data_IF_858985161926
#
_entry.id   IF_858985161926
#
_cell.length_a   1.000
_cell.length_b   1.000
_cell.length_c   1.000
_cell.angle_alpha   90.00
_cell.angle_beta   90.00
_cell.angle_gamma   90.00
#
_symmetry.space_group_name_H-M   'P 1'
#
loop_
_entity.id
_entity.type
_entity.pdbx_description
1 polymer ?
#
# COMPACT_ATOMS: atom_id res chain seq x y z
N UNK A 1 0.20 -17.89 6.21
CA UNK A 1 -0.59 -18.09 5.11
C UNK A 1 -0.06 -16.69 4.12
N UNK A 2 0.03 -16.92 3.10
CA UNK A 2 0.01 -15.73 2.09
C UNK A 2 -0.60 -15.50 1.27
N UNK A 3 -0.79 -13.92 1.27
CA UNK A 3 -2.11 -13.43 0.48
C UNK A 3 -1.79 -12.48 -0.32
N UNK A 4 -1.85 -12.45 -1.64
CA UNK A 4 -1.86 -10.77 -2.68
C UNK A 4 -3.10 -10.35 -2.72
N UNK A 5 -3.18 -9.17 -2.82
CA UNK A 5 -4.28 -8.51 -3.06
C UNK A 5 -3.70 -7.85 -4.08
N UNK A 6 -4.71 -7.37 -5.26
CA UNK A 6 -4.26 -6.11 -6.21
C UNK A 6 -5.56 -5.63 -6.89
N UNK A 7 -5.44 -4.06 -6.26
CA UNK A 7 -6.51 -3.15 -6.41
C UNK A 7 -5.79 -1.71 -7.19
N UNK A 8 -6.57 -0.98 -7.94
CA UNK A 8 -6.10 0.47 -8.01
C UNK A 8 -5.86 1.50 -7.40
N UNK A 9 -6.80 0.99 -5.52
CA UNK A 9 -6.69 2.19 -5.26
C UNK A 9 -5.82 1.74 -4.08
N UNK A 10 -4.61 2.86 -3.69
CA UNK A 10 -3.44 2.72 -2.84
C UNK A 10 -3.66 3.18 -1.95
N UNK A 11 -4.95 3.55 -1.63
CA UNK A 11 -5.58 3.74 0.26
C UNK A 11 -6.11 2.12 0.75
N UNK A 12 -6.44 1.75 -0.55
CA UNK A 12 -6.99 0.10 0.15
C UNK A 12 -5.79 -0.45 0.36
N UNK A 13 -4.70 -0.45 -0.66
CA UNK A 13 -3.54 -1.53 -0.60
C UNK A 13 -2.97 -0.93 0.79
N UNK A 14 -2.65 0.39 1.11
CA UNK A 14 -2.20 0.75 2.55
C UNK A 14 -2.52 -0.09 3.78
N UNK A 15 -3.92 -0.33 3.24
CA UNK A 15 -4.52 -0.53 4.77
C UNK A 15 -4.34 -2.06 4.63
N UNK A 16 -4.55 -2.64 3.82
CA UNK A 16 -4.91 -4.67 3.91
C UNK A 16 -2.59 -5.00 3.73
N UNK A 17 -2.55 -4.24 3.29
CA UNK A 17 -0.62 -4.78 2.97
C UNK A 17 -0.11 -4.32 3.89
N UNK A 18 0.87 -5.14 4.14
CA UNK A 18 2.16 -4.83 4.49
C UNK A 18 3.35 -4.35 3.86
N UNK A 19 3.13 -4.59 2.68
CA UNK A 19 4.04 -4.25 1.43
C UNK A 19 3.58 -4.07 0.05
N UNK A 20 3.87 -3.01 -0.25
CA UNK A 20 2.95 -2.79 -1.75
C UNK A 20 3.52 -2.74 -3.03
N UNK A 21 3.60 -3.52 -4.14
CA UNK A 21 4.53 -3.46 -5.07
C UNK A 21 3.73 -2.75 -6.50
N UNK A 22 4.49 -1.42 -6.68
CA UNK A 22 3.77 -0.71 -7.80
C UNK A 22 4.30 -1.16 -8.88
N UNK A 23 3.14 -1.43 -10.25
CA UNK A 23 3.64 -1.63 -11.38
C UNK A 23 3.68 -0.58 -12.20
N UNK A 24 4.20 -0.44 -13.43
CA UNK A 24 4.49 0.23 -14.27
C UNK A 24 3.28 0.51 -15.74
N UNK A 25 3.15 1.22 -15.93
CA UNK A 25 2.15 1.46 -17.27
C UNK A 25 2.61 -0.09 -18.14
N UNK A 26 1.27 -0.63 -18.97
CA UNK A 26 1.80 -1.10 -20.22
C UNK A 26 3.05 -0.89 -21.29
N UNK A 27 3.76 -1.57 -21.75
CA UNK A 27 4.10 -3.08 -20.86
C UNK A 27 4.93 -2.91 -19.54
N UNK A 28 4.01 -3.77 -18.30
CA UNK A 28 4.52 -3.63 -16.77
C UNK A 28 5.70 -4.46 -16.34
N UNK A 29 6.11 -3.80 -15.27
CA UNK A 29 7.95 -4.05 -14.71
C UNK A 29 7.36 -3.45 -13.30
N UNK A 30 7.83 -4.14 -12.68
CA UNK A 30 8.02 -4.02 -11.19
C UNK A 30 8.80 -2.59 -10.68
N UNK A 31 7.87 -1.26 -10.78
CA UNK A 31 8.30 -0.16 -10.63
C UNK A 31 9.13 0.44 -9.34
N UNK A 32 8.40 0.16 -8.22
CA UNK A 32 8.69 0.16 -6.86
C UNK A 32 8.04 -1.11 -5.69
N UNK A 33 9.00 -0.78 -4.57
CA UNK A 33 8.13 -1.82 -3.42
C UNK A 33 8.06 -1.22 -2.46
N UNK A 34 7.45 -0.82 -1.79
CA UNK A 34 7.14 0.03 -0.72
C UNK A 34 6.84 -0.88 0.49
N UNK A 35 7.58 -0.84 1.75
CA UNK A 35 6.94 -1.59 2.76
C UNK A 35 6.20 -0.33 3.71
N UNK A 36 4.76 -0.99 4.31
CA UNK A 36 4.64 -0.50 4.66
C UNK A 36 4.47 -0.52 6.57
N UNK A 37 4.99 0.25 7.28
CA UNK A 37 5.48 0.46 8.20
C UNK A 37 4.07 1.34 8.96
N UNK A 38 2.87 0.81 9.28
CA UNK A 38 1.73 1.12 9.61
C UNK A 38 1.67 0.21 10.82
N UNK A 39 1.69 0.46 11.67
CA UNK A 39 0.73 -0.26 13.57
C UNK A 39 -0.54 -1.33 13.01
N UNK A 40 -0.37 -1.90 13.32
CA UNK A 40 -2.27 -3.21 13.34
C UNK A 40 -2.87 -2.74 14.81
N UNK A 41 -3.89 -2.35 15.07
CA UNK A 41 -4.80 -2.50 13.91
C UNK A 41 -5.52 -1.14 13.19
N UNK A 42 -5.38 -1.30 11.99
CA UNK A 42 -4.83 0.05 10.78
C UNK A 42 -6.64 0.70 11.02
N UNK A 43 -6.58 1.80 11.31
CA UNK A 43 -7.81 2.75 11.56
C UNK A 43 -7.94 4.06 10.18
N UNK A 44 -9.49 4.17 9.92
CA UNK A 44 -9.20 5.30 8.51
C UNK A 44 -9.00 6.12 8.71
N UNK A 45 -8.99 6.94 10.06
CA UNK A 45 -7.86 7.58 10.97
C UNK A 45 -6.57 8.42 10.29
N UNK A 46 -5.99 6.71 10.89
CA UNK A 46 -4.60 7.07 9.90
C UNK A 46 -3.90 7.01 8.49
N UNK A 47 -5.29 6.90 7.64
CA UNK A 47 -5.00 7.40 6.24
C UNK A 47 -5.06 8.93 6.39
N UNK A 48 -6.07 9.58 7.26
CA UNK A 48 -5.89 11.18 7.20
C UNK A 48 -4.57 11.97 7.96
N UNK A 49 -4.07 11.08 8.56
CA UNK A 49 -3.17 11.41 9.27
C UNK A 49 -1.23 11.81 8.35
N UNK A 50 -0.67 13.16 8.92
CA UNK A 50 0.01 13.73 8.21
C UNK A 50 1.32 12.96 7.62
N UNK A 51 1.61 11.38 7.78
CA UNK A 51 2.31 10.73 7.71
C UNK A 51 2.20 9.90 6.35
N UNK A 52 0.70 10.34 6.09
CA UNK A 52 0.17 9.52 4.91
C UNK A 52 0.71 10.38 3.45
N UNK A 53 1.04 10.91 3.38
CA UNK A 53 1.46 12.40 2.48
C UNK A 53 3.34 12.13 2.56
N UNK A 54 3.94 11.04 3.16
CA UNK A 54 4.52 10.83 3.01
C UNK A 54 5.74 9.23 2.40
N UNK A 55 5.19 8.58 2.35
CA UNK A 55 4.87 7.15 1.89
C UNK A 55 4.72 7.63 0.18
#
# INVERSE_FOLDING_TARGET
>A
MTTLFVTSEIDEAIFLADRLVVLSYKPTVVRTVIDVDLPRPRNFQMLTSATYGRI
#
